data_IF_824516586376
#
_entry.id   IF_824516586376
#
_cell.length_a   1.000
_cell.length_b   1.000
_cell.length_c   1.000
_cell.angle_alpha   90.00
_cell.angle_beta   90.00
_cell.angle_gamma   90.00
#
_symmetry.space_group_name_H-M   'P 1'
#
loop_
_entity.id
_entity.type
_entity.pdbx_description
1 polymer ?
#
# COMPACT_ATOMS: atom_id res chain seq x y z
N UNK A 1 11.20 11.33 19.05
CA UNK A 1 10.60 12.07 18.49
C UNK A 1 11.56 12.75 16.99
N UNK A 2 11.17 12.18 15.72
CA UNK A 2 11.16 13.23 14.72
C UNK A 2 11.29 14.06 14.39
N UNK A 3 11.38 15.12 14.85
CA UNK A 3 10.91 16.27 14.37
C UNK A 3 10.63 16.60 12.81
N UNK A 4 9.33 16.90 11.88
CA UNK A 4 8.85 17.73 11.14
C UNK A 4 8.46 16.50 10.16
N UNK A 5 8.51 15.36 10.15
CA UNK A 5 7.72 14.31 8.95
C UNK A 5 5.93 14.36 8.98
N UNK A 6 5.76 14.31 8.74
CA UNK A 6 3.93 14.13 8.51
C UNK A 6 3.45 12.29 7.97
N UNK A 7 4.27 11.66 7.31
CA UNK A 7 4.15 10.17 7.18
C UNK A 7 5.18 9.48 8.00
N UNK A 8 4.83 8.11 8.49
CA UNK A 8 5.83 6.86 8.91
C UNK A 8 6.78 6.92 8.15
N UNK A 9 8.01 6.12 8.72
CA UNK A 9 9.62 6.36 7.59
C UNK A 9 9.20 5.09 6.27
N UNK A 10 8.67 4.14 6.83
CA UNK A 10 8.05 3.04 5.66
C UNK A 10 7.35 3.52 4.49
N UNK A 11 6.48 4.64 4.37
CA UNK A 11 5.96 5.17 3.25
C UNK A 11 6.68 6.25 2.78
N UNK A 12 7.94 7.36 3.92
CA UNK A 12 8.69 7.92 2.83
C UNK A 12 9.43 7.33 2.47
N UNK A 13 10.25 6.16 2.82
CA UNK A 13 11.50 5.43 2.03
C UNK A 13 10.80 4.89 0.71
N UNK A 14 9.27 4.18 0.74
CA UNK A 14 8.58 3.23 -0.33
C UNK A 14 8.48 4.37 -1.25
N UNK A 15 8.19 5.82 -1.23
CA UNK A 15 7.78 6.79 -2.21
C UNK A 15 9.11 7.03 -2.66
N UNK A 16 10.27 7.62 -1.83
CA UNK A 16 11.11 7.91 -2.20
C UNK A 16 11.90 6.89 -3.64
N UNK A 17 11.75 5.66 -3.41
CA UNK A 17 12.01 4.68 -3.84
C UNK A 17 11.28 4.21 -5.14
N UNK A 18 9.61 4.55 -5.11
CA UNK A 18 9.11 4.90 -5.67
C UNK A 18 8.93 6.25 -7.07
N UNK A 19 9.55 6.81 -6.46
CA UNK A 19 9.83 8.19 -7.11
C UNK A 19 11.56 7.85 -8.01
N UNK A 20 12.37 6.86 -7.84
CA UNK A 20 13.76 6.38 -8.45
C UNK A 20 12.91 5.57 -9.60
N UNK A 21 12.28 4.94 -9.74
CA UNK A 21 11.60 4.04 -10.44
C UNK A 21 10.76 4.61 -11.77
N UNK A 22 10.18 6.06 -10.79
CA UNK A 22 9.34 6.63 -11.91
C UNK A 22 10.13 7.15 -12.98
N UNK A 23 11.40 7.15 -12.78
CA UNK A 23 11.91 8.46 -14.09
C UNK A 23 12.35 8.05 -15.05
N UNK A 24 12.41 6.34 -14.83
CA UNK A 24 12.44 5.72 -16.59
C UNK A 24 11.18 5.00 -16.85
N UNK A 25 10.36 5.63 -16.75
CA UNK A 25 8.99 5.60 -17.31
C UNK A 25 8.26 6.13 -18.40
N UNK A 26 7.98 6.09 -19.05
CA UNK A 26 7.13 6.66 -20.34
C UNK A 26 5.46 6.92 -20.13
N UNK A 27 4.80 8.08 -19.97
CA UNK A 27 4.02 8.50 -19.41
C UNK A 27 3.34 9.48 -20.79
N UNK A 28 1.52 8.57 -21.04
CA UNK A 28 1.01 9.35 -22.06
C UNK A 28 -0.42 9.61 -21.30
N UNK A 29 -0.49 10.67 -21.64
CA UNK A 29 -2.34 11.11 -21.07
C UNK A 29 -3.32 10.29 -22.21
N UNK A 30 -4.13 9.75 -21.33
CA UNK A 30 -5.36 8.91 -22.23
C UNK A 30 -6.66 9.66 -22.03
N UNK A 31 -6.73 10.80 -21.42
CA UNK A 31 -8.01 11.28 -20.96
C UNK A 31 -7.65 13.10 -20.95
N UNK A 32 -8.66 13.88 -22.04
CA UNK A 32 -8.60 15.30 -21.79
C UNK A 32 -8.93 15.94 -20.51
N UNK A 33 -9.21 15.24 -19.40
CA UNK A 33 -9.32 15.88 -17.97
C UNK A 33 -7.74 15.81 -17.45
N UNK A 34 -7.33 15.03 -17.92
CA UNK A 34 -5.81 14.67 -17.61
C UNK A 34 -5.74 13.34 -16.01
N UNK A 35 -7.02 13.00 -15.86
CA UNK A 35 -7.15 11.84 -14.69
C UNK A 35 -6.70 10.57 -14.95
N UNK A 36 -6.31 10.28 -16.29
CA UNK A 36 -6.26 8.78 -16.62
C UNK A 36 -4.94 8.59 -17.64
N UNK A 37 -3.60 7.85 -17.54
CA UNK A 37 -2.58 7.69 -18.07
C UNK A 37 -2.60 6.23 -18.49
N UNK A 38 -1.42 6.35 -19.27
CA UNK A 38 -0.78 4.96 -20.20
C UNK A 38 1.01 4.98 -18.98
N UNK A 39 1.02 4.30 -18.28
CA UNK A 39 2.29 4.49 -17.69
C UNK A 39 3.46 3.37 -18.37
N UNK A 40 4.35 3.61 -19.20
CA UNK A 40 5.16 2.35 -19.99
C UNK A 40 6.47 2.43 -18.83
N UNK A 41 6.71 1.03 -18.94
CA UNK A 41 8.43 0.83 -18.26
C UNK A 41 8.82 -0.50 -18.52
N UNK A 42 9.73 -0.43 -19.03
CA UNK A 42 11.02 -1.44 -19.45
C UNK A 42 10.93 -2.46 -18.51
N UNK A 43 11.01 -3.85 -18.61
CA UNK A 43 11.42 -5.00 -17.74
C UNK A 43 12.67 -5.52 -17.70
N UNK A 44 13.75 -5.54 -16.87
CA UNK A 44 14.75 -5.67 -16.93
C UNK A 44 15.56 -4.28 -17.96
N UNK A 45 16.94 -5.23 -18.13
CA UNK A 45 18.20 -4.51 -19.15
C UNK A 45 18.13 -4.98 -20.39
N UNK A 46 17.42 -6.01 -20.68
CA UNK A 46 17.75 -6.75 -21.74
C UNK A 46 16.37 -6.42 -22.29
N UNK A 47 16.78 -5.81 -24.23
CA UNK A 47 16.24 -5.08 -25.18
C UNK A 47 15.17 -6.41 -25.85
N UNK A 48 15.53 -7.18 -25.72
CA UNK A 48 14.62 -8.66 -26.35
C UNK A 48 12.81 -9.00 -25.45
N UNK A 49 13.23 -7.92 -24.10
CA UNK A 49 11.47 -7.90 -23.56
C UNK A 49 11.61 -6.86 -23.94
N UNK A 50 9.70 -6.57 -24.02
CA UNK A 50 8.53 -5.38 -24.62
C UNK A 50 8.38 -4.91 -23.27
N UNK A 51 8.77 -3.43 -23.55
CA UNK A 51 8.39 -2.85 -22.30
C UNK A 51 6.66 -3.26 -22.17
N UNK A 52 5.85 -2.77 -20.24
CA UNK A 52 4.60 -3.12 -19.69
C UNK A 52 4.31 -1.97 -19.77
N UNK A 53 3.12 -1.95 -20.55
CA UNK A 53 2.18 -0.72 -20.38
C UNK A 53 0.91 -0.64 -18.96
N UNK A 54 0.75 -0.40 -17.84
CA UNK A 54 0.31 0.29 -17.02
C UNK A 54 -1.03 1.27 -16.99
N UNK A 55 -2.13 1.27 -16.94
CA UNK A 55 -3.12 1.82 -16.31
C UNK A 55 -3.00 2.45 -15.24
N UNK A 56 -2.72 4.31 -15.13
CA UNK A 56 -3.11 4.76 -14.02
C UNK A 56 -4.71 5.50 -14.24
N UNK A 57 -5.16 5.85 -12.76
CA UNK A 57 -6.37 6.32 -13.16
C UNK A 57 -6.22 6.88 -11.64
N UNK A 58 -6.05 8.45 -11.57
CA UNK A 58 -5.85 9.06 -10.43
C UNK A 58 -6.95 9.31 -9.51
N UNK A 59 -7.95 10.00 -10.49
CA UNK A 59 -9.59 10.23 -9.54
C UNK A 59 -10.10 8.73 -8.96
N UNK A 60 -10.13 8.00 -9.10
CA UNK A 60 -10.50 6.56 -8.84
C UNK A 60 -9.08 5.98 -7.91
N UNK A 61 -8.43 6.77 -7.62
CA UNK A 61 -6.87 6.12 -7.02
C UNK A 61 -6.60 4.33 -7.30
N UNK A 62 -6.91 4.49 -8.67
CA UNK A 62 -6.09 2.68 -9.27
C UNK A 62 -5.25 3.12 -10.06
N UNK A 63 -4.34 1.89 -10.22
CA UNK A 63 -3.26 1.42 -11.15
C UNK A 63 -3.45 -0.04 -11.31
N UNK A 64 -3.29 -0.62 -12.76
CA UNK A 64 -3.15 -1.76 -13.04
C UNK A 64 -2.44 -2.93 -12.54
N UNK A 65 -0.90 -2.20 -11.55
CA UNK A 65 -0.19 -3.43 -11.03
C UNK A 65 -0.64 -3.65 -9.72
N UNK A 66 -2.01 -2.92 -9.32
CA UNK A 66 -3.16 -3.38 -8.50
C UNK A 66 -2.07 -2.61 -6.81
N UNK A 67 -0.73 -2.74 -6.59
CA UNK A 67 -0.32 -2.16 -5.41
C UNK A 67 -0.54 -0.40 -4.79
N UNK A 68 -1.11 0.06 -5.65
CA UNK A 68 -1.85 1.23 -4.91
C UNK A 68 -3.10 1.17 -4.54
N UNK A 69 -3.42 0.47 -4.65
CA UNK A 69 -4.96 -0.03 -4.48
C UNK A 69 -4.82 -1.25 -2.95
N UNK A 70 -3.81 -1.67 -3.00
CA UNK A 70 -3.81 -2.91 -1.89
C UNK A 70 -2.56 -2.35 -0.72
N UNK A 71 -1.88 -1.47 -1.02
CA UNK A 71 -0.97 -0.59 -0.04
C UNK A 71 -1.44 0.98 0.13
N UNK A 72 -2.72 1.35 -0.28
CA UNK A 72 -3.33 2.80 0.17
C UNK A 72 -2.45 3.76 -0.40
N UNK A 73 -1.01 3.84 -0.95
CA UNK A 73 -0.31 5.08 -1.43
C UNK A 73 0.23 4.58 -2.61
N UNK A 74 0.94 5.29 -3.11
CA UNK A 74 1.42 5.31 -4.81
C UNK A 74 2.43 4.76 -5.04
N UNK A 75 2.36 3.86 -5.90
CA UNK A 75 3.69 3.46 -6.76
C UNK A 75 3.90 3.72 -7.50
N UNK A 76 4.75 3.50 -8.27
CA UNK A 76 5.95 3.80 -9.09
C UNK A 76 4.84 4.20 -10.46
N UNK A 77 3.94 3.72 -10.79
CA UNK A 77 3.33 4.09 -11.92
C UNK A 77 2.70 5.47 -11.87
N UNK A 78 1.82 5.54 -10.39
CA UNK A 78 1.02 6.72 -9.87
C UNK A 78 2.16 7.81 -10.01
N UNK A 79 3.27 7.56 -9.25
CA UNK A 79 4.24 8.42 -8.59
C UNK A 79 4.25 9.28 -10.71
N UNK A 80 4.69 8.67 -11.27
CA UNK A 80 4.80 9.01 -12.83
C UNK A 80 3.62 9.96 -13.64
N UNK A 81 2.97 9.09 -13.25
CA UNK A 81 1.73 10.27 -13.63
C UNK A 81 1.55 11.37 -12.69
N UNK A 82 1.68 11.22 -11.31
CA UNK A 82 1.52 12.81 -10.96
C UNK A 82 2.53 13.80 -10.86
N UNK A 83 3.69 13.28 -11.67
CA UNK A 83 4.79 13.86 -11.95
C UNK A 83 4.51 14.43 -13.52
N UNK A 84 3.74 14.28 -14.37
CA UNK A 84 3.46 14.05 -15.87
C UNK A 84 2.75 15.24 -15.86
N UNK A 85 1.75 15.27 -14.43
CA UNK A 85 0.55 16.90 -14.15
C UNK A 85 0.65 17.98 -13.24
N UNK A 86 2.20 17.88 -12.67
CA UNK A 86 2.93 18.35 -11.79
C UNK A 86 2.04 18.78 -10.27
N UNK A 87 1.47 16.99 -10.02
CA UNK A 87 0.64 16.42 -8.76
C UNK A 87 1.54 16.47 -7.31
N UNK A 88 1.02 17.21 -6.67
CA UNK A 88 1.84 16.58 -5.03
C UNK A 88 1.43 15.07 -5.08
N UNK A 89 2.50 13.94 -5.11
CA UNK A 89 2.04 12.78 -4.45
C UNK A 89 1.53 12.30 -3.30
N UNK A 90 1.94 12.87 -2.37
CA UNK A 90 1.26 13.15 -0.72
C UNK A 90 -0.02 13.04 -1.04
N UNK A 91 -0.78 13.87 -1.53
CA UNK A 91 -2.64 13.79 -2.07
C UNK A 91 -2.88 12.56 -1.70
N UNK A 92 -1.90 11.39 -2.48
CA UNK A 92 -2.35 10.04 -2.45
C UNK A 92 -1.93 8.83 -1.51
N UNK A 93 -1.42 9.60 -0.40
CA UNK A 93 -1.16 9.01 0.68
C UNK A 93 -2.35 8.64 1.35
N UNK A 94 -2.49 7.72 2.04
CA UNK A 94 -3.91 7.23 2.86
C UNK A 94 -3.28 7.83 4.24
N UNK A 95 -4.40 8.54 5.35
CA UNK A 95 -4.40 9.29 6.49
C UNK A 95 -3.74 8.36 7.50
N UNK A 96 -3.71 6.60 7.23
CA UNK A 96 -3.37 5.83 7.72
C UNK A 96 -1.83 5.57 8.13
N UNK A 97 -1.08 6.18 7.21
CA UNK A 97 0.09 6.15 7.61
C UNK A 97 0.45 7.44 7.85
N UNK A 98 -0.20 8.83 8.85
CA UNK A 98 0.32 9.25 9.22
C UNK A 98 0.96 9.30 10.51
N UNK A 99 1.85 9.93 11.11
CA UNK A 99 2.48 9.84 12.53
C UNK A 99 1.00 10.07 13.25
N UNK A 100 0.33 10.82 13.27
CA UNK A 100 -0.44 11.13 14.47
C UNK A 100 -1.37 9.76 14.48
N UNK A 101 -1.70 9.72 13.09
CA UNK A 101 -2.74 8.52 13.31
C UNK A 101 -2.12 7.17 14.20
N UNK A 102 -0.70 6.65 13.49
CA UNK A 102 -0.04 5.43 13.78
C UNK A 102 0.33 6.17 15.51
N UNK A 103 0.46 6.56 16.10
CA UNK A 103 0.46 7.23 17.60
C UNK A 103 -0.76 7.18 18.36
N UNK A 104 -1.94 7.28 17.57
CA UNK A 104 -3.41 7.29 17.92
C UNK A 104 -3.68 6.04 18.19
N UNK A 105 -3.23 5.06 17.30
CA UNK A 105 -3.12 2.96 17.70
C UNK A 105 -2.71 2.80 19.25
N UNK A 106 -1.32 3.67 19.37
CA UNK A 106 -0.60 3.20 20.79
C UNK A 106 -0.77 3.81 21.65
N UNK A 107 -1.90 5.09 21.40
CA UNK A 107 -2.19 5.95 23.13
C UNK A 107 -3.51 4.71 24.13
N UNK A 108 -3.56 3.96 23.11
CA UNK A 108 -4.54 3.14 24.04
C UNK A 108 -3.61 2.13 25.22
N UNK A 109 -4.16 2.40 26.62
CA UNK A 109 -3.81 1.75 26.98
C UNK A 109 -3.89 -0.21 27.05
N UNK A 110 -2.90 -1.09 26.53
CA UNK A 110 -2.95 -2.27 26.50
C UNK A 110 -3.20 -2.89 27.85
N UNK A 111 -4.41 -3.80 28.02
CA UNK A 111 -3.98 -4.16 29.30
C UNK A 111 -3.20 -4.82 29.68
N UNK A 112 -2.90 -4.84 31.25
CA UNK A 112 -2.22 -5.40 31.73
C UNK A 112 -2.20 -6.96 31.26
N UNK A 113 -1.40 -7.56 30.62
CA UNK A 113 -1.47 -9.34 30.44
C UNK A 113 -1.91 -9.98 31.85
N UNK A 114 -2.89 -10.72 32.10
CA UNK A 114 -3.15 -11.44 33.29
C UNK A 114 -1.98 -11.92 33.71
N UNK A 115 -1.93 -12.55 34.85
CA UNK A 115 -0.63 -13.76 35.06
C UNK A 115 -1.22 -14.95 34.48
N UNK A 116 0.09 -15.79 34.45
CA UNK A 116 -0.01 -16.97 33.42
C UNK A 116 -1.00 -17.89 34.37
N UNK A 117 -1.26 -17.93 35.70
CA UNK A 117 -1.71 -18.82 36.50
C UNK A 117 -3.41 -18.46 36.80
N UNK A 118 -3.85 -17.21 35.82
CA UNK A 118 -4.97 -16.56 35.71
C UNK A 118 -5.49 -17.13 34.31
N UNK A 119 -5.09 -17.32 33.99
CA UNK A 119 -5.74 -17.62 31.81
C UNK A 119 -6.43 -18.96 32.45
N UNK A 120 -7.35 -18.38 31.39
CA UNK A 120 -8.54 -19.83 31.27
C UNK A 120 -7.84 -20.54 30.10
N UNK A 121 -7.55 -21.94 30.71
CA UNK A 121 -7.01 -22.99 29.66
C UNK A 121 -8.71 -24.01 29.47
N UNK A 122 -8.22 -23.54 28.11
CA UNK A 122 -9.75 -24.76 27.70
C UNK A 122 -9.81 -25.53 27.95
N UNK A 123 -11.22 -26.89 28.51
CA UNK A 123 -10.85 -27.70 28.71
C UNK A 123 -10.64 -28.69 28.02
N UNK A 124 -9.52 -29.24 27.69
CA UNK A 124 -8.83 -30.71 26.92
C UNK A 124 -9.49 -31.83 26.61
N UNK A 125 -11.03 -31.55 27.51
CA UNK A 125 -12.10 -32.68 26.69
C UNK A 125 -12.94 -31.71 25.46
N UNK A 126 -12.20 -31.90 24.30
CA UNK A 126 -13.03 -31.83 23.04
C UNK A 126 -13.71 -33.21 22.73
N UNK A 127 -15.08 -33.04 23.01
CA UNK A 127 -16.24 -33.68 23.10
C UNK A 127 -15.83 -34.62 21.58
N UNK A 128 -15.46 -36.16 21.56
CA UNK A 128 -15.40 -36.39 20.04
C UNK A 128 -16.84 -36.67 19.30
N UNK A 129 -17.45 -35.73 18.59
CA UNK A 129 -18.61 -35.89 18.01
C UNK A 129 -18.33 -36.99 16.79
N UNK A 130 -19.39 -38.76 16.86
CA UNK A 130 -19.02 -39.43 15.97
C UNK A 130 -20.15 -39.00 14.88
N UNK A 131 -19.14 -38.94 13.34
CA UNK A 131 -19.54 -38.75 12.27
C UNK A 131 -20.97 -39.09 12.17
N UNK A 132 -22.06 -38.45 11.90
CA UNK A 132 -23.37 -39.00 11.49
C UNK A 132 -23.42 -39.71 9.79
N UNK A 133 -22.70 -39.88 9.26
CA UNK A 133 -22.87 -40.52 8.04
C UNK A 133 -22.04 -42.23 8.37
N UNK A 134 -21.64 -42.72 9.74
CA UNK A 134 -21.44 -43.78 9.67
C UNK A 134 -22.53 -44.80 10.88
N UNK A 135 -23.71 -44.13 10.84
CA UNK A 135 -25.26 -44.55 11.39
C UNK A 135 -26.26 -44.93 10.86
#
# INVERSE_FOLDING_TARGET
>A
MEAGHVFVEDVRDAIAANRRMARSMTVEVYSGRNETFRVTKTIGRRPDIPPRSYGVDLRNRRCDCRRFQTLHYPCAHVVAACAKVSLNVEHFIDEVYTLARTLRVWENEFPVLPDLSTWEVPPTTFELVPDKRVT
#
